data_IF_069019797403
#
_entry.id   IF_069019797403
#
_cell.length_a   1.000
_cell.length_b   1.000
_cell.length_c   1.000
_cell.angle_alpha   90.00
_cell.angle_beta   90.00
_cell.angle_gamma   90.00
#
_symmetry.space_group_name_H-M   'P 1'
#
loop_
_entity.id
_entity.type
_entity.pdbx_description
1 polymer ?
#
# COMPACT_ATOMS: atom_id res chain seq x y z
N UNK A 1 23.45 -18.29 11.19
CA UNK A 1 22.98 -17.20 12.49
C UNK A 1 21.95 -16.52 12.29
N UNK A 2 21.10 -17.05 11.22
CA UNK A 2 19.83 -15.92 11.26
C UNK A 2 18.10 -16.62 11.32
N UNK A 3 18.78 -18.04 11.68
CA UNK A 3 17.82 -19.07 11.76
C UNK A 3 16.46 -19.27 13.28
N UNK A 4 17.87 -19.19 14.29
CA UNK A 4 17.22 -18.92 15.96
C UNK A 4 16.35 -17.74 15.99
N UNK A 5 16.58 -16.50 15.83
CA UNK A 5 16.19 -15.70 15.87
C UNK A 5 14.56 -15.51 14.85
N UNK A 6 14.30 -16.31 14.17
CA UNK A 6 13.13 -16.34 13.05
C UNK A 6 12.27 -17.01 13.81
N UNK A 7 12.94 -18.34 14.57
CA UNK A 7 11.99 -19.47 15.28
C UNK A 7 11.45 -18.53 16.27
N UNK A 8 12.11 -17.78 17.21
CA UNK A 8 11.44 -17.22 18.71
C UNK A 8 10.42 -16.01 18.02
N UNK A 9 11.18 -15.41 16.85
CA UNK A 9 9.66 -14.23 17.07
C UNK A 9 8.29 -14.66 16.20
N UNK A 10 8.24 -16.00 15.56
CA UNK A 10 6.95 -16.78 15.34
C UNK A 10 6.80 -17.06 16.48
N UNK A 11 6.99 -17.87 17.46
CA UNK A 11 6.06 -18.03 18.26
C UNK A 11 5.94 -16.75 19.78
N UNK A 12 6.68 -15.50 19.77
CA UNK A 12 6.09 -14.70 20.29
C UNK A 12 5.10 -14.24 19.90
N UNK A 13 5.04 -14.00 18.12
CA UNK A 13 3.60 -13.64 17.49
C UNK A 13 2.15 -14.70 18.00
N UNK A 14 2.90 -15.82 18.09
CA UNK A 14 1.61 -17.04 18.11
C UNK A 14 0.66 -16.81 19.85
N UNK A 15 2.14 -16.41 20.79
CA UNK A 15 1.51 -16.32 21.73
C UNK A 15 0.81 -14.98 22.47
N UNK A 16 1.24 -13.99 21.25
CA UNK A 16 0.50 -12.83 21.51
C UNK A 16 -0.84 -12.70 20.74
N UNK A 17 -0.93 -13.94 19.95
CA UNK A 17 -2.14 -14.00 18.81
C UNK A 17 -3.12 -14.86 20.01
N UNK A 18 -2.49 -16.01 20.80
CA UNK A 18 -3.57 -16.36 21.69
C UNK A 18 -3.67 -15.82 22.49
N UNK A 19 -3.36 -15.24 23.45
CA UNK A 19 -3.69 -13.54 24.42
C UNK A 19 -4.68 -13.35 23.85
N UNK A 20 -4.75 -12.75 22.57
CA UNK A 20 -5.94 -12.18 22.14
C UNK A 20 -7.13 -13.31 22.04
N UNK A 21 -7.11 -14.60 22.20
CA UNK A 21 -7.83 -15.45 22.21
C UNK A 21 -7.56 -16.10 20.15
N UNK A 22 -7.30 -15.99 19.92
CA UNK A 22 -6.69 -16.63 18.17
C UNK A 22 -6.02 -17.55 18.32
N UNK A 23 -6.76 -18.71 18.05
CA UNK A 23 -5.96 -19.98 17.70
C UNK A 23 -4.49 -19.80 16.96
N UNK A 24 -3.82 -21.03 17.50
CA UNK A 24 -2.42 -20.84 16.42
C UNK A 24 -2.47 -21.16 14.86
N UNK A 25 -3.71 -22.34 14.89
CA UNK A 25 -3.88 -22.79 13.20
C UNK A 25 -4.13 -21.56 12.59
N UNK A 26 -4.77 -20.55 12.96
CA UNK A 26 -4.94 -19.10 11.99
C UNK A 26 -3.77 -18.53 11.71
N UNK A 27 -2.70 -18.68 12.08
CA UNK A 27 -1.59 -17.86 11.91
C UNK A 27 -0.65 -18.90 11.00
N UNK A 28 -0.20 -18.58 9.85
CA UNK A 28 0.64 -19.02 8.95
C UNK A 28 1.55 -18.67 8.73
N UNK A 29 3.01 -18.89 8.78
CA UNK A 29 4.09 -17.97 9.14
C UNK A 29 4.90 -18.45 7.97
N UNK A 30 4.85 -18.07 6.49
CA UNK A 30 5.56 -18.01 5.22
C UNK A 30 7.06 -18.30 5.15
N UNK A 31 7.26 -19.36 4.79
CA UNK A 31 9.47 -19.26 4.38
C UNK A 31 9.59 -18.11 4.00
N UNK A 32 10.94 -17.53 3.93
CA UNK A 32 11.25 -16.89 2.94
C UNK A 32 11.61 -17.23 1.69
N UNK A 33 11.65 -17.21 0.65
CA UNK A 33 11.60 -17.70 -0.79
C UNK A 33 12.24 -16.52 -1.60
N UNK A 34 12.52 -17.22 -2.94
CA UNK A 34 12.61 -16.32 -3.91
C UNK A 34 11.77 -15.29 -4.84
N UNK A 35 12.52 -13.89 -5.30
CA UNK A 35 11.08 -12.69 -5.65
C UNK A 35 10.44 -12.94 -5.88
N UNK A 36 10.49 -13.74 -7.11
CA UNK A 36 9.35 -14.48 -7.85
C UNK A 36 7.94 -15.03 -7.07
N UNK A 37 8.65 -16.19 -6.68
CA UNK A 37 7.52 -17.37 -5.59
C UNK A 37 6.94 -16.20 -4.52
N UNK A 38 7.61 -15.29 -3.91
CA UNK A 38 6.80 -14.17 -2.66
C UNK A 38 6.20 -13.28 -3.91
N UNK A 39 6.02 -13.03 -4.85
CA UNK A 39 5.32 -11.95 -5.34
C UNK A 39 4.20 -12.73 -5.74
N UNK A 40 4.42 -14.16 -6.41
CA UNK A 40 2.98 -15.35 -6.63
C UNK A 40 2.12 -15.69 -5.00
N UNK A 41 3.13 -15.48 -4.50
CA UNK A 41 1.75 -15.35 -3.13
C UNK A 41 0.72 -14.56 -2.53
N UNK A 42 1.19 -13.25 -3.49
CA UNK A 42 -0.23 -12.47 -2.98
C UNK A 42 -1.05 -12.51 -3.62
N UNK A 43 -1.03 -13.18 -4.93
CA UNK A 43 -2.33 -13.89 -5.59
C UNK A 43 -3.17 -14.58 -4.66
N UNK A 44 -2.55 -15.58 -3.87
CA UNK A 44 -3.20 -16.64 -2.66
C UNK A 44 -4.04 -15.70 -1.86
N UNK A 45 -3.86 -14.35 -1.72
CA UNK A 45 -4.55 -13.72 -0.43
C UNK A 45 -5.92 -12.58 -1.01
N UNK A 46 -6.36 -12.79 -0.23
CA UNK A 46 -7.79 -11.90 -0.35
C UNK A 46 -7.80 -10.49 -0.30
N UNK A 47 -7.26 -10.28 0.90
CA UNK A 47 -6.89 -8.96 1.66
C UNK A 47 -5.69 -8.88 2.35
N UNK A 48 -4.75 -7.40 1.98
CA UNK A 48 -3.54 -7.34 2.75
C UNK A 48 -4.32 -6.09 3.51
N UNK A 49 -3.26 -6.58 4.78
CA UNK A 49 -3.93 -5.80 6.04
C UNK A 49 -2.57 -4.68 6.49
N UNK A 50 -2.51 -3.60 6.51
CA UNK A 50 -0.97 -2.85 6.60
C UNK A 50 -0.94 -2.38 7.96
N UNK A 51 0.12 -2.36 8.45
CA UNK A 51 0.78 -1.63 9.54
C UNK A 51 0.67 0.00 10.04
N UNK A 52 0.47 0.38 10.93
CA UNK A 52 -0.12 1.30 11.14
C UNK A 52 0.85 2.52 10.98
N UNK A 53 1.87 2.41 11.88
CA UNK A 53 2.83 3.26 12.27
C UNK A 53 3.90 4.10 10.87
N UNK A 54 3.86 2.81 10.56
CA UNK A 54 5.05 2.48 9.38
C UNK A 54 4.33 1.56 8.32
N UNK A 55 3.47 2.02 7.70
CA UNK A 55 2.96 1.32 6.51
C UNK A 55 4.04 0.76 5.77
N UNK A 56 3.01 -0.21 4.78
CA UNK A 56 3.75 -0.67 3.44
C UNK A 56 4.14 0.14 2.75
N UNK A 57 4.98 0.21 1.80
CA UNK A 57 5.51 1.28 1.14
C UNK A 57 5.83 -0.02 -0.14
N UNK A 58 6.97 -0.53 -0.47
CA UNK A 58 7.28 -1.37 -1.91
C UNK A 58 6.72 -2.77 -1.30
N UNK A 59 6.16 -3.23 -0.35
CA UNK A 59 5.30 -4.45 -0.23
C UNK A 59 3.99 -4.25 -0.70
N UNK A 60 3.35 -2.72 -0.61
CA UNK A 60 2.13 -2.59 -0.27
C UNK A 60 2.04 -2.17 -2.09
N UNK A 61 2.99 -1.62 -3.01
CA UNK A 61 3.03 -1.50 -4.52
C UNK A 61 3.10 -3.05 -5.02
N UNK A 62 3.77 -4.05 -4.24
CA UNK A 62 4.06 -5.33 -4.77
C UNK A 62 2.57 -6.38 -4.74
N UNK A 63 2.01 -5.84 -4.01
CA UNK A 63 0.52 -6.43 -3.38
C UNK A 63 -0.24 -6.21 -4.51
N UNK A 64 -0.35 -4.51 -4.83
CA UNK A 64 -1.27 -4.19 -5.25
C UNK A 64 -1.38 -4.26 -7.14
N UNK A 65 0.24 -4.14 -7.33
CA UNK A 65 0.82 -5.06 -8.64
C UNK A 65 0.07 -6.27 -8.90
N UNK A 66 0.32 -7.14 -7.74
CA UNK A 66 -0.17 -8.80 -8.20
C UNK A 66 -2.14 -8.99 -7.94
N UNK A 67 -2.76 -8.04 -7.39
CA UNK A 67 -3.92 -7.95 -7.70
C UNK A 67 -4.51 -7.87 -6.36
N UNK A 68 -4.01 -7.46 -5.12
CA UNK A 68 -3.97 -8.18 -3.88
C UNK A 68 -4.60 -6.48 -3.32
N UNK A 69 -6.00 -6.18 -2.78
CA UNK A 69 -6.20 -5.39 -2.18
C UNK A 69 -5.13 -4.87 -0.85
N UNK A 70 -4.99 -3.67 -0.71
CA UNK A 70 -4.44 -3.25 0.63
C UNK A 70 -5.48 -2.72 1.49
N UNK A 71 -5.56 -2.85 2.75
CA UNK A 71 -6.73 -2.10 3.93
C UNK A 71 -5.66 -1.00 4.62
N UNK A 72 -5.43 -0.06 4.79
CA UNK A 72 -4.51 0.85 5.53
C UNK A 72 -5.07 2.31 6.46
N UNK A 73 -4.60 2.10 7.11
CA UNK A 73 -4.70 3.38 8.37
C UNK A 73 -4.11 4.26 8.02
N UNK A 74 -4.12 5.57 7.39
CA UNK A 74 -3.70 6.52 7.62
C UNK A 74 -3.27 7.48 8.45
N UNK A 75 -2.06 7.55 8.80
CA UNK A 75 -1.98 8.71 10.26
C UNK A 75 -1.47 10.14 9.87
N UNK A 76 -0.80 10.69 10.60
CA UNK A 76 -0.09 12.19 10.28
C UNK A 76 1.47 12.06 10.01
N UNK A 77 2.22 11.39 10.17
CA UNK A 77 3.51 11.10 9.49
C UNK A 77 3.86 10.33 8.16
N UNK A 78 4.31 11.08 7.44
CA UNK A 78 4.75 10.62 6.02
C UNK A 78 4.69 8.57 6.21
N UNK A 79 5.83 8.22 7.00
CA UNK A 79 5.75 6.42 6.97
C UNK A 79 4.33 5.96 7.16
N UNK A 80 3.40 6.64 7.64
CA UNK A 80 2.13 6.16 8.63
C UNK A 80 1.22 6.81 7.25
N UNK A 81 1.81 7.29 6.03
CA UNK A 81 0.60 7.82 4.95
C UNK A 81 1.41 7.17 3.77
N UNK A 82 2.10 5.94 3.48
CA UNK A 82 2.88 5.52 2.15
C UNK A 82 1.52 4.89 1.77
N UNK A 83 0.59 3.90 2.03
CA UNK A 83 -0.21 2.98 1.15
C UNK A 83 -1.53 3.85 1.35
N UNK A 84 -1.80 4.69 1.70
CA UNK A 84 -2.86 5.67 1.80
C UNK A 84 -2.51 6.39 0.21
N UNK A 85 -1.10 7.34 0.09
CA UNK A 85 -0.90 7.62 -1.24
C UNK A 85 -0.88 7.17 -2.74
N UNK A 86 -0.45 5.58 -2.38
CA UNK A 86 -0.67 4.69 -3.40
C UNK A 86 -2.18 3.85 -3.20
N UNK A 87 -3.10 3.87 -2.67
CA UNK A 87 -4.16 3.95 -2.93
C UNK A 87 -4.86 4.75 -3.46
N UNK A 88 -4.31 5.98 -3.12
CA UNK A 88 -5.18 6.96 -4.17
C UNK A 88 -4.57 7.07 -5.96
N UNK A 89 -3.46 6.81 -6.05
CA UNK A 89 -2.57 6.86 -6.95
C UNK A 89 -3.31 6.01 -7.99
N UNK A 90 -4.00 4.78 -7.37
CA UNK A 90 -4.73 3.72 -8.00
C UNK A 90 -5.91 3.93 -7.85
N UNK A 91 -6.41 4.62 -7.67
CA UNK A 91 -7.84 4.67 -7.24
C UNK A 91 -8.98 4.22 -6.36
N UNK A 92 -8.04 3.34 -5.34
CA UNK A 92 -9.06 2.83 -4.64
C UNK A 92 -9.26 3.58 -2.61
N UNK A 93 -9.35 4.57 -2.68
CA UNK A 93 -9.75 5.77 -1.71
C UNK A 93 -10.56 4.80 -0.48
N UNK A 94 -11.66 3.92 -1.22
CA UNK A 94 -12.36 3.56 -0.31
C UNK A 94 -11.59 2.35 0.72
N UNK A 95 -10.06 2.02 0.62
CA UNK A 95 -9.42 0.83 1.36
C UNK A 95 -8.81 1.91 2.48
N UNK A 96 -8.51 3.36 2.54
CA UNK A 96 -8.08 3.98 3.48
C UNK A 96 -8.93 4.87 4.07
N UNK A 97 -8.36 4.42 5.80
CA UNK A 97 -9.08 4.50 6.89
C UNK A 97 -8.36 5.76 7.94
N UNK A 98 -8.99 6.14 9.06
CA UNK A 98 -7.74 7.20 9.62
C UNK A 98 -8.24 6.67 11.12
N UNK A 99 -9.41 5.93 11.63
CA UNK A 99 -9.25 5.43 12.98
C UNK A 99 -9.09 3.94 13.16
N UNK A 100 -9.24 3.34 14.14
CA UNK A 100 -8.86 2.15 14.36
C UNK A 100 -10.46 1.00 14.61
N UNK A 101 -11.04 2.05 14.16
CA UNK A 101 -12.82 0.94 14.42
C UNK A 101 -13.07 1.77 12.90
N UNK A 102 -12.53 2.53 12.42
CA UNK A 102 -13.08 2.16 10.73
C UNK A 102 -12.07 1.12 9.82
N UNK A 103 -10.84 1.09 10.34
CA UNK A 103 -10.18 -0.12 9.88
C UNK A 103 -10.32 -1.46 10.27
N UNK A 104 -11.40 -1.94 11.47
CA UNK A 104 -11.65 -3.19 12.09
C UNK A 104 -12.64 -3.23 10.97
N UNK A 105 -13.90 -2.29 10.90
CA UNK A 105 -15.28 -2.49 10.73
C UNK A 105 -15.17 -2.69 9.39
N UNK A 106 -14.44 -1.91 8.55
CA UNK A 106 -14.11 -2.29 7.19
C UNK A 106 -13.39 -3.45 6.76
N UNK A 107 -12.40 -4.08 7.88
CA UNK A 107 -11.53 -5.48 7.82
C UNK A 107 -12.64 -6.39 7.43
N UNK A 108 -13.62 -6.37 8.74
CA UNK A 108 -14.57 -7.30 8.71
C UNK A 108 -15.57 -7.00 7.70
N UNK A 109 -16.00 -6.12 7.21
CA UNK A 109 -17.51 -6.02 5.88
C UNK A 109 -16.23 -6.83 4.73
N UNK A 110 -15.30 -6.20 4.51
CA UNK A 110 -14.80 -7.21 3.61
C UNK A 110 -14.15 -8.59 3.76
N UNK A 111 -14.75 -9.20 4.64
CA UNK A 111 -13.70 -10.39 5.13
C UNK A 111 -14.93 -11.35 5.33
N UNK A 112 -16.23 -10.55 5.37
CA UNK A 112 -17.91 -11.34 5.48
C UNK A 112 -18.65 -10.93 4.19
N UNK A 113 -18.41 -9.81 3.09
CA UNK A 113 -18.76 -9.48 2.46
C UNK A 113 -18.08 -9.90 0.91
N UNK A 114 -17.78 -11.29 0.68
CA UNK A 114 -17.45 -11.75 -1.08
C UNK A 114 -17.73 -10.72 -2.48
N UNK A 115 -18.76 -10.43 -2.50
CA UNK A 115 -18.93 -9.45 -3.49
C UNK A 115 -18.71 -8.28 -3.63
N UNK A 116 -18.33 -7.12 -2.07
CA UNK A 116 -17.78 -6.36 -2.17
C UNK A 116 -16.15 -6.34 -2.13
N UNK A 117 -15.69 -7.57 -1.77
CA UNK A 117 -13.69 -7.52 -1.96
C UNK A 117 -13.79 -7.97 -3.73
N UNK A 118 -14.81 -8.78 -4.07
CA UNK A 118 -14.62 -9.05 -6.20
C UNK A 118 -14.83 -7.62 -6.49
N UNK A 119 -15.04 -6.83 -6.03
CA UNK A 119 -15.97 -5.69 -6.84
C UNK A 119 -14.69 -4.70 -6.50
N UNK A 120 -14.30 -4.93 -5.50
CA UNK A 120 -12.89 -3.79 -5.46
C UNK A 120 -11.93 -4.38 -5.93
N UNK A 121 -11.51 -5.99 -5.86
CA UNK A 121 -10.50 -6.43 -6.63
C UNK A 121 -10.07 -6.72 -8.15
N UNK A 122 -11.85 -6.42 -8.71
CA UNK A 122 -11.93 -6.25 -10.50
C UNK A 122 -11.79 -4.57 -10.40
N UNK A 123 -12.20 -3.79 -9.67
CA UNK A 123 -11.93 -2.69 -10.13
C UNK A 123 -10.44 -2.16 -9.60
N UNK A 124 -9.07 -2.37 -8.98
CA UNK A 124 -8.00 -2.71 -8.63
C UNK A 124 -7.81 -2.96 -10.25
N UNK A 125 -8.05 -4.41 -10.98
CA UNK A 125 -7.52 -5.57 -12.05
C UNK A 125 -7.63 -4.39 -13.26
N UNK A 126 -8.50 -3.59 -13.17
CA UNK A 126 -8.76 -2.46 -14.16
C UNK A 126 -7.81 -1.00 -14.11
N UNK A 127 -7.91 -0.61 -12.61
CA UNK A 127 -7.34 0.41 -12.42
C UNK A 127 -5.42 0.79 -12.93
N UNK A 128 -4.67 -1.27 -12.73
CA UNK A 128 -3.13 -1.41 -12.79
C UNK A 128 -3.04 -0.71 -13.91
N UNK A 129 -4.45 -1.01 -14.93
CA UNK A 129 -4.03 -0.49 -16.45
C UNK A 129 -4.20 1.21 -16.89
N UNK A 130 -4.95 1.85 -15.87
CA UNK A 130 -5.18 2.96 -16.42
C UNK A 130 -5.04 4.17 -15.39
N UNK A 131 -4.38 3.83 -14.37
CA UNK A 131 -4.46 4.81 -13.25
C UNK A 131 -2.69 4.97 -13.23
N UNK A 132 -2.23 6.14 -12.74
CA UNK A 132 -1.03 7.03 -12.62
C UNK A 132 -0.03 5.82 -11.69
N UNK A 133 -0.42 5.38 -11.15
CA UNK A 133 0.67 4.80 -9.72
C UNK A 133 1.59 3.53 -10.65
N UNK A 134 1.19 2.93 -11.74
CA UNK A 134 2.02 1.81 -12.43
C UNK A 134 3.05 2.49 -13.82
N UNK A 135 2.07 3.97 -14.39
CA UNK A 135 2.51 4.41 -15.43
C UNK A 135 4.25 5.12 -15.25
N UNK A 136 4.71 4.14 -15.48
CA UNK A 136 5.97 5.03 -15.02
C UNK A 136 6.45 5.84 -16.22
N UNK A 137 6.33 5.67 -17.45
CA UNK A 137 6.50 7.20 -18.24
C UNK A 137 6.05 8.18 -17.46
N UNK A 138 4.80 8.46 -17.46
CA UNK A 138 3.95 9.25 -16.69
C UNK A 138 4.82 10.33 -15.50
N UNK A 139 5.30 9.47 -14.85
CA UNK A 139 6.07 9.62 -13.33
C UNK A 139 7.49 10.05 -13.72
N UNK A 140 7.63 9.50 -14.72
CA UNK A 140 9.62 9.92 -15.09
C UNK A 140 8.88 11.42 -15.71
N UNK A 141 7.95 11.77 -16.91
CA UNK A 141 7.93 13.51 -17.14
C UNK A 141 7.56 13.85 -16.07
N UNK A 142 6.77 13.62 -14.83
CA UNK A 142 6.36 14.23 -14.03
C UNK A 142 7.53 15.39 -13.10
N UNK A 143 8.35 13.83 -12.24
CA UNK A 143 9.43 14.23 -11.93
C UNK A 143 10.69 14.82 -12.75
N UNK A 144 10.70 14.67 -14.03
CA UNK A 144 11.75 15.74 -14.76
C UNK A 144 11.05 17.10 -14.69
N UNK A 145 10.15 17.76 -14.68
CA UNK A 145 9.28 18.90 -14.87
C UNK A 145 9.55 19.37 -13.04
N UNK A 146 9.49 18.66 -12.13
CA UNK A 146 9.86 18.90 -10.86
C UNK A 146 11.46 19.49 -11.34
N UNK A 147 12.10 19.12 -11.35
CA UNK A 147 13.70 19.24 -11.67
C UNK A 147 13.98 20.04 -12.69
N UNK A 148 13.22 20.48 -13.86
CA UNK A 148 13.09 21.76 -14.36
C UNK A 148 12.52 22.87 -13.62
N UNK A 149 11.81 22.75 -13.32
CA UNK A 149 10.74 23.81 -12.13
C UNK A 149 11.92 24.45 -11.01
N UNK A 150 12.68 23.16 -10.54
CA UNK A 150 13.24 23.80 -9.44
C UNK A 150 15.16 24.67 -9.96
N UNK A 151 15.42 24.14 -11.24
CA UNK A 151 16.51 24.48 -11.68
C UNK A 151 16.38 25.99 -12.37
N UNK A 152 15.18 25.89 -13.06
CA UNK A 152 14.76 27.57 -13.42
C UNK A 152 14.84 28.59 -11.93
N UNK A 153 14.18 28.28 -11.02
CA UNK A 153 14.21 29.16 -9.71
C UNK A 153 15.53 29.06 -9.75
N UNK A 154 16.75 28.51 -9.58
CA UNK A 154 18.21 28.63 -9.82
C UNK A 154 18.94 29.08 -10.38
N UNK A 155 18.31 29.51 -11.70
CA UNK A 155 18.62 30.15 -12.94
C UNK A 155 18.08 31.42 -12.86
N UNK A 156 17.40 31.76 -11.73
CA UNK A 156 16.78 33.12 -11.64
C UNK A 156 17.13 33.94 -10.12
N UNK A 157 17.79 33.19 -10.05
CA UNK A 157 18.75 33.18 -8.32
C UNK A 157 17.62 33.59 -7.10
N UNK A 158 16.32 32.47 -7.64
CA UNK A 158 15.38 32.47 -6.25
C UNK A 158 15.89 31.22 -5.89
N UNK A 159 15.58 31.60 -4.26
CA UNK A 159 15.71 30.73 -3.20
C UNK A 159 14.83 29.08 -3.15
N UNK A 160 15.07 28.18 -2.29
CA UNK A 160 13.96 26.93 -2.35
C UNK A 160 12.86 27.14 -1.56
N UNK A 161 11.90 26.64 -2.18
CA UNK A 161 10.13 26.63 -2.09
C UNK A 161 10.02 25.26 -2.26
N UNK A 162 8.62 25.09 -1.91
CA UNK A 162 7.82 24.18 -2.11
C UNK A 162 7.33 23.94 -3.94
N UNK A 163 7.57 23.44 -4.25
CA UNK A 163 7.82 22.93 -6.00
C UNK A 163 6.32 21.73 -5.94
N UNK A 164 5.23 22.01 -6.75
CA UNK A 164 4.01 21.33 -6.76
C UNK A 164 4.22 21.14 -8.39
N UNK A 165 4.05 19.64 -8.75
CA UNK A 165 4.38 19.33 -10.14
C UNK A 165 2.54 18.93 -10.44
N UNK A 166 1.68 19.71 -10.94
CA UNK A 166 0.42 19.90 -11.70
C UNK A 166 0.33 18.36 -12.95
N UNK A 167 -0.31 17.60 -12.86
CA UNK A 167 -0.19 16.64 -13.37
C UNK A 167 -2.09 16.98 -14.89
N UNK A 168 -1.50 17.33 -16.06
CA UNK A 168 -2.23 17.93 -17.01
C UNK A 168 -3.21 17.06 -17.53
N UNK A 169 -2.91 15.49 -17.21
CA UNK A 169 -3.67 14.59 -18.00
C UNK A 169 -4.65 13.72 -16.28
N UNK A 170 -5.12 14.38 -15.50
CA UNK A 170 -6.02 14.41 -14.69
C UNK A 170 -7.74 14.67 -14.92
N UNK A 171 -8.25 13.23 -15.55
CA UNK A 171 -9.50 13.20 -15.48
C UNK A 171 -10.59 13.99 -13.85
N UNK A 172 -10.50 15.35 -14.07
CA UNK A 172 -11.48 15.59 -12.59
C UNK A 172 -10.36 16.28 -11.81
N UNK A 173 -9.68 17.60 -11.74
CA UNK A 173 -9.59 18.62 -11.01
C UNK A 173 -11.34 19.51 -10.86
N UNK A 174 -12.19 19.52 -10.04
CA UNK A 174 -13.05 20.09 -9.67
C UNK A 174 -12.94 20.64 -8.21
#
# INVERSE_FOLDING_TARGET
MVGHEQESLKDELDQAGQKQGVNSERLIFSEKVEHKKYLARFQQADLFLDTFIYNAGATASNALWAGLPVLTKSGKSYTSRMAGSLLNAIGLPELITTTDEEYESLALDLAQNREKLNRIRNKLSRNIKTNPLFDTGRYTRNLELGFEMAYDRYLQCKGPEHIVVTDKNEPHSK
#
